data_IF_039803894639
#
_entry.id   IF_039803894639
#
_cell.length_a   1.000
_cell.length_b   1.000
_cell.length_c   1.000
_cell.angle_alpha   90.00
_cell.angle_beta   90.00
_cell.angle_gamma   90.00
#
_symmetry.space_group_name_H-M   'P 1'
#
loop_
_entity.id
_entity.type
_entity.pdbx_description
1 polymer ?
#
# COMPACT_ATOMS: atom_id res chain seq x y z
N UNK A 1 -27.18 -33.19 15.76
CA UNK A 1 -26.94 -32.21 16.39
C UNK A 1 -26.24 -31.06 14.84
N UNK A 2 -27.54 -30.58 14.50
CA UNK A 2 -27.07 -29.65 13.00
C UNK A 2 -26.16 -28.77 13.65
N UNK A 3 -25.09 -28.00 12.77
CA UNK A 3 -24.29 -26.99 13.36
C UNK A 3 -24.82 -25.59 12.65
N UNK A 4 -25.47 -24.95 13.84
CA UNK A 4 -26.10 -23.66 13.06
C UNK A 4 -25.11 -22.74 13.16
N UNK A 5 -24.89 -22.62 11.36
CA UNK A 5 -24.11 -21.74 10.77
C UNK A 5 -24.31 -20.28 10.09
N UNK A 6 -25.10 -19.80 11.49
CA UNK A 6 -25.68 -18.31 11.79
C UNK A 6 -24.12 -17.40 11.03
N UNK A 7 -24.50 -16.68 10.14
CA UNK A 7 -23.65 -15.50 9.56
C UNK A 7 -23.69 -14.73 10.38
N UNK A 8 -22.60 -14.17 11.36
CA UNK A 8 -22.28 -13.21 12.30
C UNK A 8 -22.47 -11.89 11.27
N UNK A 9 -23.72 -11.05 11.23
CA UNK A 9 -24.01 -10.21 10.37
C UNK A 9 -23.13 -8.84 11.30
N UNK A 10 -21.76 -8.95 11.12
CA UNK A 10 -21.61 -7.76 11.86
C UNK A 10 -22.08 -6.33 11.79
N UNK A 11 -22.49 -6.00 13.02
CA UNK A 11 -23.74 -4.84 13.06
C UNK A 11 -23.17 -3.58 12.57
N UNK A 12 -22.15 -3.31 11.66
CA UNK A 12 -21.64 -1.76 11.19
C UNK A 12 -21.66 -2.08 10.08
N UNK A 13 -22.36 -2.77 8.85
CA UNK A 13 -22.33 -2.12 7.55
C UNK A 13 -22.85 -1.45 6.81
N UNK A 14 -23.25 -0.55 7.66
CA UNK A 14 -24.49 1.07 7.02
C UNK A 14 -23.65 2.46 7.71
N UNK A 15 -23.72 3.04 6.78
CA UNK A 15 -23.48 4.82 7.09
C UNK A 15 -22.37 4.98 8.10
N UNK A 16 -20.94 4.46 7.58
CA UNK A 16 -19.84 4.97 8.45
C UNK A 16 -19.38 3.72 9.44
N UNK A 17 -18.38 2.45 8.43
CA UNK A 17 -17.62 1.58 9.79
C UNK A 17 -17.53 2.70 10.80
N UNK A 18 -17.43 2.69 12.09
CA UNK A 18 -17.22 3.21 12.91
C UNK A 18 -15.27 2.69 13.28
N UNK A 19 -15.63 1.63 13.44
CA UNK A 19 -13.69 0.74 13.24
C UNK A 19 -13.26 1.37 12.58
N UNK A 20 -13.46 1.27 11.00
CA UNK A 20 -12.61 2.39 10.00
C UNK A 20 -12.31 3.78 10.60
N UNK A 21 -13.35 4.19 11.05
CA UNK A 21 -13.22 5.86 11.40
C UNK A 21 -12.63 5.93 12.60
N UNK A 22 -12.28 4.50 13.45
CA UNK A 22 -11.23 5.30 14.60
C UNK A 22 -9.85 4.53 13.93
N UNK A 23 -10.09 3.77 13.51
CA UNK A 23 -8.20 3.33 12.90
C UNK A 23 -7.51 4.60 12.45
N UNK A 24 -8.80 5.16 10.86
CA UNK A 24 -8.35 6.49 10.35
C UNK A 24 -8.32 7.57 11.28
N UNK A 25 -8.83 7.89 12.06
CA UNK A 25 -8.02 8.80 13.54
C UNK A 25 -7.41 8.86 14.19
N UNK A 26 -7.15 7.70 14.38
CA UNK A 26 -6.00 7.26 15.32
C UNK A 26 -4.78 7.55 14.07
N UNK A 27 -4.23 7.27 13.35
CA UNK A 27 -3.19 7.26 12.02
C UNK A 27 -3.63 9.02 11.84
N UNK A 28 -4.19 9.91 11.98
CA UNK A 28 -4.05 10.97 11.85
C UNK A 28 -3.67 11.35 12.71
N UNK A 29 -3.39 11.32 13.88
CA UNK A 29 -2.88 11.72 14.84
C UNK A 29 -1.41 11.34 14.96
N UNK A 30 -1.53 10.28 15.05
CA UNK A 30 -0.23 9.86 15.04
C UNK A 30 1.09 10.08 13.86
N UNK A 31 0.02 10.81 12.16
CA UNK A 31 0.87 11.55 11.52
C UNK A 31 1.33 12.79 11.71
N UNK A 32 0.22 13.38 12.68
CA UNK A 32 0.51 15.29 13.46
C UNK A 32 1.29 15.34 14.22
N UNK A 33 1.29 13.75 15.35
CA UNK A 33 2.66 13.95 16.34
C UNK A 33 3.72 13.06 16.00
N UNK A 34 3.72 12.91 14.68
CA UNK A 34 5.12 12.59 13.98
C UNK A 34 6.08 13.65 13.45
N UNK A 35 5.49 14.96 13.57
CA UNK A 35 6.36 16.12 13.39
C UNK A 35 7.10 16.27 11.89
N UNK A 36 6.57 15.63 11.58
CA UNK A 36 7.33 15.09 9.90
C UNK A 36 6.82 16.46 8.64
N UNK A 37 6.20 16.67 9.34
CA UNK A 37 5.16 17.60 8.07
C UNK A 37 6.28 19.30 7.28
N UNK A 38 6.72 19.74 9.21
CA UNK A 38 7.26 20.27 8.94
C UNK A 38 8.69 20.67 8.68
N UNK A 39 9.50 19.58 9.16
CA UNK A 39 10.47 19.21 8.44
C UNK A 39 10.87 19.17 6.66
N UNK A 40 9.67 18.58 6.66
CA UNK A 40 9.70 18.02 4.73
C UNK A 40 8.84 19.22 3.94
N UNK A 41 8.12 19.76 4.65
CA UNK A 41 7.79 21.51 4.17
C UNK A 41 8.99 22.63 4.10
N UNK A 42 9.54 22.19 5.25
CA UNK A 42 11.26 22.99 5.32
C UNK A 42 12.12 22.46 3.90
N UNK A 43 12.38 21.62 3.50
CA UNK A 43 13.27 20.61 2.63
C UNK A 43 12.64 21.11 1.05
N UNK A 44 11.09 20.59 0.99
CA UNK A 44 10.91 21.37 -0.21
C UNK A 44 10.84 22.75 -0.46
N UNK A 45 10.67 23.28 0.19
CA UNK A 45 11.35 24.86 0.06
C UNK A 45 12.56 25.10 -0.06
N UNK A 46 13.37 24.78 0.68
CA UNK A 46 14.75 24.67 -0.16
C UNK A 46 14.89 23.99 -0.85
N UNK A 47 14.63 23.05 -1.62
CA UNK A 47 14.55 22.56 -2.89
C UNK A 47 14.26 23.36 -3.91
N UNK A 48 12.84 24.00 -3.76
CA UNK A 48 12.42 24.99 -4.91
C UNK A 48 13.17 26.18 -4.63
N UNK A 49 13.81 27.00 -3.67
CA UNK A 49 14.74 27.88 -4.16
C UNK A 49 15.97 27.70 -4.41
N UNK A 50 16.71 26.64 -3.71
CA UNK A 50 17.56 25.89 -4.94
C UNK A 50 17.75 25.85 -6.48
N UNK A 51 16.65 24.90 -6.69
CA UNK A 51 16.54 24.49 -7.56
C UNK A 51 15.06 24.55 -8.67
N UNK A 52 15.32 26.21 -9.28
CA UNK A 52 13.68 26.63 -9.40
C UNK A 52 13.27 26.37 -10.72
N UNK A 53 14.18 26.10 -11.72
CA UNK A 53 14.12 25.39 -12.69
C UNK A 53 13.45 24.03 -12.80
N UNK A 54 14.21 23.12 -12.21
CA UNK A 54 13.90 21.77 -11.94
C UNK A 54 12.40 21.54 -11.24
N UNK A 55 11.83 22.28 -10.01
CA UNK A 55 10.97 22.66 -9.43
C UNK A 55 9.50 22.94 -10.58
N UNK A 56 9.90 23.61 -11.07
CA UNK A 56 8.94 24.29 -11.82
C UNK A 56 8.71 22.96 -13.00
N UNK A 57 9.32 22.19 -12.99
CA UNK A 57 9.68 21.16 -14.48
C UNK A 57 8.90 19.86 -13.47
N UNK A 58 9.13 19.60 -12.43
CA UNK A 58 8.00 18.77 -12.12
C UNK A 58 6.79 19.28 -11.27
N UNK A 59 6.25 20.17 -11.19
CA UNK A 59 5.42 20.68 -11.03
C UNK A 59 4.80 20.83 -12.32
N UNK A 60 5.10 20.75 -13.14
CA UNK A 60 4.40 20.98 -14.66
C UNK A 60 3.97 19.78 -15.18
N UNK A 61 5.00 18.50 -14.55
CA UNK A 61 4.90 16.76 -14.60
C UNK A 61 3.97 16.68 -13.61
N UNK A 62 3.64 16.88 -12.11
CA UNK A 62 2.75 16.30 -11.63
C UNK A 62 1.38 17.08 -12.04
N UNK A 63 1.49 18.61 -12.40
CA UNK A 63 -0.10 18.70 -12.88
C UNK A 63 -0.52 17.86 -14.12
N UNK A 64 -0.38 17.16 -14.89
CA UNK A 64 -0.18 16.39 -16.33
C UNK A 64 -0.77 15.33 -15.53
N UNK A 65 0.05 14.70 -14.45
CA UNK A 65 -0.60 13.29 -13.89
C UNK A 65 0.66 12.63 -14.49
N UNK A 66 0.42 11.09 -14.16
CA UNK A 66 1.27 10.67 -14.67
C UNK A 66 1.27 10.10 -15.97
N UNK A 67 2.12 10.18 -17.05
CA UNK A 67 2.19 10.33 -18.55
C UNK A 67 2.14 8.85 -19.01
N UNK A 68 1.95 7.49 -18.23
CA UNK A 68 1.22 6.64 -18.84
C UNK A 68 0.09 6.47 -17.98
N UNK A 69 -1.30 6.09 -18.82
CA UNK A 69 -2.40 5.34 -18.22
C UNK A 69 -2.12 4.24 -18.29
N UNK A 70 -0.99 3.63 -17.10
CA UNK A 70 -0.94 2.21 -17.23
C UNK A 70 -1.96 1.50 -17.09
N UNK A 71 -2.52 0.62 -18.48
CA UNK A 71 -3.59 -0.10 -18.63
C UNK A 71 -3.67 -1.17 -17.08
N UNK A 72 -5.05 -1.30 -16.56
CA UNK A 72 -5.03 -2.30 -16.14
C UNK A 72 -4.58 -3.43 -16.08
N UNK A 73 -4.42 -4.17 -17.55
CA UNK A 73 -3.65 -5.27 -18.21
C UNK A 73 -2.24 -5.44 -17.82
N UNK A 74 -1.74 -4.12 -18.15
CA UNK A 74 -0.15 -3.98 -18.29
C UNK A 74 0.07 -4.35 -16.73
N UNK A 75 -0.65 -3.79 -15.46
CA UNK A 75 -0.16 -3.78 -14.36
C UNK A 75 -0.67 -5.56 -14.09
N UNK A 76 -1.51 -5.91 -14.52
CA UNK A 76 -1.26 -7.29 -13.89
C UNK A 76 -0.72 -8.31 -14.93
N UNK A 77 0.17 -7.93 -16.35
CA UNK A 77 1.28 -8.11 -16.85
C UNK A 77 2.39 -8.35 -16.10
N UNK A 78 2.70 -7.34 -15.42
CA UNK A 78 3.94 -6.80 -14.20
C UNK A 78 3.60 -7.67 -13.20
N UNK A 79 2.48 -7.49 -12.66
CA UNK A 79 2.38 -8.92 -11.28
C UNK A 79 2.32 -9.93 -11.69
N UNK A 80 1.93 -10.55 -12.78
CA UNK A 80 2.08 -11.73 -13.27
C UNK A 80 3.71 -12.36 -13.53
N UNK A 81 4.78 -11.57 -13.86
CA UNK A 81 5.91 -11.35 -14.53
C UNK A 81 6.62 -11.31 -13.02
N UNK A 82 6.15 -10.93 -11.94
CA UNK A 82 6.69 -10.77 -10.90
C UNK A 82 6.59 -12.21 -10.18
N UNK A 83 5.17 -12.27 -10.01
CA UNK A 83 5.02 -13.30 -9.36
C UNK A 83 5.44 -14.81 -9.94
N UNK A 84 5.47 -14.86 -11.33
CA UNK A 84 6.52 -16.14 -11.78
C UNK A 84 7.82 -16.14 -11.76
N UNK A 85 8.10 -15.06 -11.78
CA UNK A 85 9.74 -14.69 -11.10
C UNK A 85 10.09 -15.48 -9.70
N UNK A 86 8.84 -15.20 -8.76
CA UNK A 86 9.20 -15.29 -7.32
C UNK A 86 8.47 -17.19 -7.02
N UNK A 87 7.63 -17.64 -8.41
CA UNK A 87 7.55 -18.97 -7.85
C UNK A 87 8.64 -19.92 -7.50
N UNK A 88 9.40 -20.09 -8.44
CA UNK A 88 10.29 -21.18 -7.96
C UNK A 88 11.27 -21.08 -6.59
N UNK A 89 11.52 -19.32 -6.04
CA UNK A 89 11.95 -19.70 -4.53
C UNK A 89 10.88 -19.66 -3.51
N UNK A 90 9.72 -19.46 -3.64
CA UNK A 90 8.86 -20.00 -3.11
C UNK A 90 8.69 -21.67 -2.92
N UNK A 91 8.12 -22.51 -4.09
CA UNK A 91 8.28 -23.42 -3.90
C UNK A 91 9.60 -24.34 -3.29
N UNK A 92 10.59 -23.59 -3.42
CA UNK A 92 12.20 -24.11 -3.18
C UNK A 92 11.66 -24.41 -0.86
N UNK A 93 11.14 -23.09 -1.26
CA UNK A 93 10.61 -23.06 0.66
C UNK A 93 9.90 -23.51 1.47
N UNK A 94 8.86 -23.62 0.49
CA UNK A 94 7.79 -24.88 1.00
C UNK A 94 8.09 -26.25 0.78
N UNK A 95 8.97 -26.80 -0.44
CA UNK A 95 9.46 -27.77 -0.20
C UNK A 95 10.80 -28.61 0.58
N UNK A 96 11.25 -27.17 1.31
CA UNK A 96 12.31 -27.34 2.58
C UNK A 96 11.52 -27.57 3.87
N UNK A 97 10.38 -26.88 3.99
CA UNK A 97 9.74 -26.41 4.97
C UNK A 97 8.45 -27.99 5.51
N UNK A 98 8.36 -28.61 4.35
CA UNK A 98 7.32 -29.78 4.49
C UNK A 98 8.53 -30.84 4.56
N UNK A 99 9.75 -30.88 4.11
CA UNK A 99 10.55 -32.06 4.17
C UNK A 99 10.77 -32.33 5.60
N UNK A 100 11.15 -30.87 6.80
CA UNK A 100 11.22 -30.24 8.08
C UNK A 100 9.99 -30.87 8.79
N UNK A 101 8.70 -31.30 8.30
CA UNK A 101 7.87 -31.40 9.42
C UNK A 101 7.58 -33.03 8.67
N UNK A 102 7.33 -33.72 7.56
CA UNK A 102 7.25 -35.10 7.61
C UNK A 102 8.61 -35.80 8.05
N UNK A 103 9.49 -35.15 8.51
CA UNK A 103 10.74 -36.15 8.95
C UNK A 103 10.94 -35.63 10.57
N UNK A 104 10.23 -35.30 11.61
CA UNK A 104 9.80 -35.48 12.68
C UNK A 104 8.34 -36.42 13.00
#
# INVERSE_FOLDING_TARGET
MKPENTPHRDPNQGEGDKVAARHYNEQLREFVAGDKVEPAAREAKAYVDEHPIEAKRAERQGKRGPASRVSLDELLAKGKSIVDRARPIVERAVGKLRARIAGK
#
